data_IF_712847109707
#
_entry.id   IF_712847109707
#
_cell.length_a   1.000
_cell.length_b   1.000
_cell.length_c   1.000
_cell.angle_alpha   90.00
_cell.angle_beta   90.00
_cell.angle_gamma   90.00
#
_symmetry.space_group_name_H-M   'P 1'
#
loop_
_entity.id
_entity.type
_entity.pdbx_description
1 polymer ?
#
# COMPACT_ATOMS: atom_id res chain seq x y z
N UNK A 1 5.87 15.17 -3.66
CA UNK A 1 4.83 14.68 -2.70
C UNK A 1 4.77 14.70 -1.34
N UNK A 2 4.18 15.69 -0.94
CA UNK A 2 4.91 16.12 1.02
C UNK A 2 3.33 15.11 1.47
N UNK A 3 4.15 13.96 2.18
CA UNK A 3 3.67 13.16 2.75
C UNK A 3 3.24 13.31 4.35
N UNK A 4 2.40 13.14 5.35
CA UNK A 4 2.16 13.46 6.76
C UNK A 4 2.18 12.19 7.60
N UNK A 5 2.52 11.69 8.50
CA UNK A 5 2.69 11.09 9.39
C UNK A 5 1.96 9.63 9.05
N UNK A 6 0.59 9.63 9.19
CA UNK A 6 0.32 8.30 8.72
C UNK A 6 0.03 7.96 7.22
N UNK A 7 0.28 8.77 6.39
CA UNK A 7 0.30 8.53 5.32
C UNK A 7 1.61 7.56 5.47
N UNK A 8 3.20 8.40 5.34
CA UNK A 8 4.21 8.03 5.83
C UNK A 8 4.67 6.52 6.35
N UNK A 9 3.84 6.42 7.68
CA UNK A 9 3.76 5.15 8.30
C UNK A 9 3.25 4.00 7.66
N UNK A 10 1.94 4.07 6.70
CA UNK A 10 1.46 3.12 6.06
C UNK A 10 1.98 2.91 4.78
N UNK A 11 2.85 3.87 4.05
CA UNK A 11 3.47 3.59 3.17
C UNK A 11 5.29 3.06 3.48
N UNK A 12 5.74 3.18 4.72
CA UNK A 12 7.17 2.88 5.07
C UNK A 12 6.56 1.11 5.21
N UNK A 13 5.40 0.24 6.17
CA UNK A 13 4.87 -0.52 6.63
C UNK A 13 4.69 -1.62 5.33
N UNK A 14 4.12 -1.27 3.80
CA UNK A 14 4.14 -1.80 2.88
C UNK A 14 4.95 -1.82 1.92
N UNK A 15 5.90 -0.73 1.79
CA UNK A 15 6.99 -0.77 1.40
C UNK A 15 8.56 -2.08 2.04
N UNK A 16 8.54 -2.17 3.27
CA UNK A 16 9.08 -3.03 4.14
C UNK A 16 8.68 -4.30 3.58
N UNK A 17 7.22 -4.72 3.43
CA UNK A 17 7.08 -6.05 2.72
C UNK A 17 7.19 -6.31 1.43
N UNK A 18 7.19 -5.24 0.69
CA UNK A 18 7.64 -5.55 -0.79
C UNK A 18 8.95 -5.72 -0.65
N UNK A 19 10.00 -5.07 0.21
CA UNK A 19 11.15 -5.26 -0.28
C UNK A 19 12.00 -6.53 0.30
N UNK A 20 10.35 -7.48 0.98
CA UNK A 20 11.34 -8.48 1.92
C UNK A 20 11.55 -8.69 3.31
N UNK A 21 11.46 -7.29 3.61
CA UNK A 21 11.96 -7.32 5.26
C UNK A 21 10.95 -8.23 6.54
N UNK A 22 9.51 -8.16 6.13
CA UNK A 22 8.80 -8.89 6.75
C UNK A 22 8.11 -9.84 6.62
N UNK A 23 7.98 -11.00 6.86
CA UNK A 23 7.00 -12.23 6.28
C UNK A 23 5.47 -11.73 5.97
N UNK A 24 5.23 -12.65 4.90
CA UNK A 24 3.49 -12.11 4.51
C UNK A 24 2.56 -12.54 5.60
N UNK A 25 2.79 -13.40 6.84
CA UNK A 25 1.99 -13.41 8.34
C UNK A 25 2.51 -12.68 8.98
N UNK A 26 3.48 -11.77 9.09
CA UNK A 26 3.17 -11.07 9.80
C UNK A 26 2.79 -9.39 9.14
N UNK A 27 2.78 -9.35 8.16
CA UNK A 27 1.97 -8.30 7.24
C UNK A 27 0.65 -8.78 7.10
N UNK A 28 0.32 -9.81 7.15
CA UNK A 28 -1.60 -9.64 6.88
C UNK A 28 -1.59 -9.86 8.10
N UNK A 29 -1.14 -10.05 9.37
CA UNK A 29 -1.25 -9.82 10.85
C UNK A 29 -1.80 -8.29 11.38
N UNK A 30 -0.87 -7.33 10.65
CA UNK A 30 -0.77 -6.03 10.96
C UNK A 30 -1.50 -5.58 10.17
N UNK A 31 -1.82 -5.87 9.02
CA UNK A 31 -2.14 -4.56 7.80
C UNK A 31 -3.91 -4.22 8.04
N UNK A 32 -4.63 -5.16 8.41
CA UNK A 32 -6.27 -4.68 8.91
C UNK A 32 -6.15 -3.83 10.33
N UNK A 33 -5.50 -3.86 10.98
CA UNK A 33 -5.28 -3.01 12.18
C UNK A 33 -4.94 -1.55 11.77
N UNK A 34 -3.72 -1.57 10.94
CA UNK A 34 -2.87 -0.24 10.62
C UNK A 34 -4.04 0.29 9.66
N UNK A 35 -4.73 -0.21 9.09
CA UNK A 35 -5.73 0.73 8.05
C UNK A 35 -6.61 1.50 9.02
N UNK A 36 -7.56 0.48 9.38
CA UNK A 36 -8.15 0.60 10.83
C UNK A 36 -7.88 1.59 11.57
N UNK A 37 -6.46 2.03 11.86
CA UNK A 37 -5.86 2.80 12.48
C UNK A 37 -5.54 3.90 11.86
N UNK A 38 -4.89 4.18 10.80
CA UNK A 38 -3.98 5.13 9.94
C UNK A 38 -5.17 5.81 9.25
N UNK A 39 -5.23 4.80 8.73
CA UNK A 39 -6.75 5.16 7.23
C UNK A 39 -7.90 6.69 7.54
N UNK A 40 -8.61 6.61 8.63
CA UNK A 40 -9.15 7.86 9.08
C UNK A 40 -8.40 9.34 9.23
N UNK A 41 -7.21 8.95 9.59
CA UNK A 41 -6.12 10.26 9.80
C UNK A 41 -5.58 10.48 8.50
N UNK A 42 -4.94 9.51 7.59
CA UNK A 42 -4.78 10.00 6.61
C UNK A 42 -5.79 10.47 5.69
N UNK A 43 -7.07 10.55 5.26
CA UNK A 43 -8.24 11.22 4.91
C UNK A 43 -8.48 12.50 5.48
N UNK A 44 -8.10 13.24 7.02
CA UNK A 44 -8.04 14.02 7.60
C UNK A 44 -7.01 15.00 7.28
N UNK A 45 -5.69 14.17 6.61
CA UNK A 45 -4.35 14.53 6.46
C UNK A 45 -4.03 15.22 5.26
N UNK A 46 -5.20 14.20 4.50
CA UNK A 46 -4.79 14.59 3.05
C UNK A 46 -5.69 13.58 2.08
N UNK A 47 -6.92 14.02 1.76
CA UNK A 47 -8.40 13.39 1.59
C UNK A 47 -8.03 12.51 -0.07
N UNK A 48 -7.52 13.32 -1.00
CA UNK A 48 -7.10 12.89 -2.27
C UNK A 48 -5.64 11.68 -2.26
N UNK A 49 -4.64 11.83 -1.26
CA UNK A 49 -4.09 10.67 -1.27
C UNK A 49 -4.37 9.60 -0.76
N UNK A 50 -5.14 9.41 0.34
CA UNK A 50 -6.06 8.50 1.07
C UNK A 50 -6.80 7.99 -0.21
N UNK A 51 -7.70 8.48 -0.56
CA UNK A 51 -8.12 8.01 -2.03
C UNK A 51 -7.55 7.05 -3.13
N UNK A 52 -6.30 7.61 -3.61
CA UNK A 52 -5.43 7.01 -4.26
C UNK A 52 -4.94 5.96 -3.67
N UNK A 53 -4.80 5.91 -2.22
CA UNK A 53 -3.92 4.67 -1.05
C UNK A 53 -4.87 3.55 -1.49
N UNK A 54 -6.41 3.72 -1.57
CA UNK A 54 -7.41 2.62 -1.16
C UNK A 54 -7.35 2.13 -2.91
N UNK A 55 -7.55 3.14 -3.61
CA UNK A 55 -7.33 2.93 -5.21
C UNK A 55 -5.99 2.13 -6.08
N UNK A 56 -5.45 2.17 -5.08
CA UNK A 56 -4.12 1.79 -5.68
C UNK A 56 -3.10 0.18 -4.66
N UNK A 57 -3.03 0.83 -3.18
CA UNK A 57 -2.32 -0.38 -2.40
C UNK A 57 -3.34 -0.92 -1.42
N UNK A 58 -4.45 -1.12 -1.28
CA UNK A 58 -5.39 -1.18 -0.29
C UNK A 58 -6.09 -2.23 -1.63
N UNK A 59 -6.49 -2.03 -2.49
CA UNK A 59 -7.11 -2.88 -3.49
C UNK A 59 -6.02 -3.97 -4.45
N UNK A 60 -4.70 -3.92 -4.41
CA UNK A 60 -3.89 -4.68 -4.57
C UNK A 60 -3.96 -6.02 -3.41
N UNK A 61 -3.61 -5.22 -1.69
CA UNK A 61 -3.87 -6.42 -0.61
C UNK A 61 -4.77 -6.68 -0.56
N UNK A 62 -6.37 -6.47 -1.03
CA UNK A 62 -7.73 -6.75 -1.19
C UNK A 62 -7.79 -8.47 -2.00
N UNK A 63 -6.98 -8.12 -3.50
CA UNK A 63 -6.76 -8.66 -4.32
C UNK A 63 -5.72 -10.11 -4.02
N UNK A 64 -4.74 -9.57 -2.96
CA UNK A 64 -3.73 -11.22 -2.67
C UNK A 64 -4.89 -11.60 -1.69
N UNK A 65 -5.31 -11.39 -0.77
CA UNK A 65 -6.12 -11.90 0.41
C UNK A 65 -6.79 -12.92 -0.52
N UNK A 66 -7.93 -12.89 -1.40
CA UNK A 66 -8.79 -13.34 -1.83
C UNK A 66 -8.06 -14.14 -3.15
N UNK A 67 -6.71 -14.03 -3.57
CA UNK A 67 -6.36 -15.27 -3.96
C UNK A 67 -5.14 -16.37 -4.01
N UNK A 68 -5.00 -17.48 -4.26
CA UNK A 68 -4.17 -18.18 -3.89
C UNK A 68 -2.68 -17.86 -4.53
N UNK A 69 -2.19 -16.59 -4.38
CA UNK A 69 -0.70 -15.77 -5.10
C UNK A 69 0.35 -15.96 -4.04
N UNK A 70 1.28 -16.41 -4.77
CA UNK A 70 2.86 -16.86 -3.46
C UNK A 70 3.57 -15.49 -3.38
N UNK A 71 4.44 -15.58 -2.47
CA UNK A 71 4.64 -14.22 -1.42
C UNK A 71 5.62 -13.60 -2.49
N UNK A 72 5.91 -14.24 -3.46
CA UNK A 72 6.92 -13.19 -4.47
C UNK A 72 5.91 -12.40 -5.23
N UNK A 73 4.87 -13.06 -5.91
CA UNK A 73 3.80 -12.70 -7.01
C UNK A 73 3.56 -11.36 -5.89
N UNK A 74 2.92 -11.71 -4.70
CA UNK A 74 2.63 -10.70 -3.90
C UNK A 74 3.13 -9.22 -3.54
N UNK A 75 4.74 -9.62 -3.41
CA UNK A 75 5.80 -8.71 -2.98
C UNK A 75 5.90 -7.67 -4.39
N UNK A 76 5.65 -8.23 -5.35
CA UNK A 76 5.82 -7.93 -6.80
C UNK A 76 4.37 -6.95 -7.24
N UNK A 77 3.16 -7.22 -6.61
CA UNK A 77 2.51 -6.90 -6.86
C UNK A 77 2.27 -5.86 -6.15
N UNK A 78 2.72 -5.35 -4.65
CA UNK A 78 2.71 -4.40 -3.85
C UNK A 78 3.57 -3.93 -4.61
N UNK A 79 4.84 -3.98 -4.63
CA UNK A 79 5.68 -2.84 -5.41
C UNK A 79 5.15 -2.09 -6.55
N UNK A 80 4.61 -2.55 -7.65
CA UNK A 80 4.10 -2.17 -8.47
C UNK A 80 2.62 -0.61 -8.30
N UNK A 81 1.84 -1.84 -7.17
CA UNK A 81 0.89 -0.32 -6.38
C UNK A 81 1.48 0.24 -5.99
N UNK A 82 2.90 0.46 -4.95
CA UNK A 82 3.76 1.59 -4.88
C UNK A 82 3.71 2.52 -6.41
N UNK A 83 4.63 2.02 -6.60
CA UNK A 83 4.73 2.52 -8.12
C UNK A 83 3.37 3.35 -8.68
N UNK A 84 2.39 2.66 -8.88
CA UNK A 84 1.24 3.59 -9.10
C UNK A 84 0.49 4.89 -8.44
N UNK A 85 0.79 4.66 -7.04
CA UNK A 85 0.68 4.97 -5.99
C UNK A 85 1.68 6.73 -6.48
N UNK A 86 2.77 6.81 -6.21
CA UNK A 86 3.35 7.27 -6.31
C UNK A 86 3.83 7.99 -7.75
N UNK A 87 3.37 7.34 -8.88
CA UNK A 87 3.15 8.15 -10.65
C UNK A 87 4.57 7.16 -11.19
N UNK A 88 4.97 6.71 -10.51
CA UNK A 88 6.31 5.94 -11.29
C UNK A 88 5.86 5.11 -12.37
N UNK A 89 5.10 5.22 -13.54
CA UNK A 89 4.53 4.29 -14.26
C UNK A 89 4.13 4.27 -15.45
N UNK A 90 3.71 5.91 -15.39
CA UNK A 90 3.16 6.56 -16.09
C UNK A 90 4.10 7.32 -16.93
N UNK A 91 4.81 7.07 -18.27
CA UNK A 91 5.06 8.40 -19.42
C UNK A 91 3.23 9.25 -19.60
N UNK A 92 3.49 10.32 -19.11
CA UNK A 92 2.44 10.81 -19.78
C UNK A 92 2.14 10.73 -21.32
N UNK A 93 0.78 10.21 -21.21
CA UNK A 93 0.51 9.68 -23.32
C UNK A 93 -0.55 10.82 -23.21
N UNK A 94 0.35 11.94 -23.56
CA UNK A 94 -0.15 13.31 -24.37
C UNK A 94 -0.85 12.44 -25.91
#
# INVERSE_FOLDING_TARGET
MKVKKHMAFMLNFVSDFADGKMSRFDFDLDYSAYVIEHFPEMENEHPRLARRFADTIDAAVDFAEYRNISDEDFRIMINNALCDFLGIGEPNLI
#
